data_IF_245207263184
#
_entry.id   IF_245207263184
#
_cell.length_a   1.000
_cell.length_b   1.000
_cell.length_c   1.000
_cell.angle_alpha   90.00
_cell.angle_beta   90.00
_cell.angle_gamma   90.00
#
_symmetry.space_group_name_H-M   'P 1'
#
loop_
_entity.id
_entity.type
_entity.pdbx_description
1 polymer ?
#
# COMPACT_ATOMS: atom_id res chain seq x y z
N UNK A 1 -67.37 -29.66 28.03
CA UNK A 1 -67.62 -27.95 27.73
C UNK A 1 -66.02 -27.83 28.51
N UNK A 2 -64.61 -27.32 27.84
CA UNK A 2 -63.91 -26.76 27.99
C UNK A 2 -62.42 -27.17 26.55
N UNK A 3 -62.44 -26.32 25.87
CA UNK A 3 -61.58 -26.17 24.58
C UNK A 3 -60.14 -25.88 25.63
N UNK A 4 -58.86 -26.39 24.86
CA UNK A 4 -57.96 -26.22 24.92
C UNK A 4 -56.88 -25.63 23.54
N UNK A 5 -56.93 -25.03 23.35
CA UNK A 5 -56.08 -24.81 21.90
C UNK A 5 -54.75 -24.43 22.43
N UNK A 6 -53.64 -25.01 21.44
CA UNK A 6 -52.28 -24.80 21.63
C UNK A 6 -51.37 -24.35 20.97
N UNK A 7 -51.47 -22.68 20.83
CA UNK A 7 -50.71 -21.94 19.51
C UNK A 7 -49.29 -22.51 19.97
N UNK A 8 -48.40 -22.82 18.91
CA UNK A 8 -47.29 -23.40 18.70
C UNK A 8 -46.59 -21.72 17.99
N UNK A 9 -46.64 -20.77 18.64
CA UNK A 9 -45.24 -19.61 17.82
C UNK A 9 -44.22 -20.24 16.98
N UNK A 10 -43.94 -20.21 15.74
CA UNK A 10 -43.34 -20.49 15.08
C UNK A 10 -42.42 -18.83 15.23
N UNK A 11 -41.36 -19.01 15.67
CA UNK A 11 -40.60 -17.72 16.10
C UNK A 11 -39.72 -17.64 14.65
N UNK A 12 -39.88 -16.58 13.69
CA UNK A 12 -38.87 -16.45 12.35
C UNK A 12 -37.98 -15.65 12.34
N UNK A 13 -36.76 -16.16 13.15
CA UNK A 13 -35.69 -15.06 13.37
C UNK A 13 -34.98 -14.34 12.08
N UNK A 14 -35.44 -13.18 11.86
CA UNK A 14 -34.73 -12.54 10.82
C UNK A 14 -33.31 -12.28 11.14
N UNK A 15 -32.31 -13.20 10.83
CA UNK A 15 -30.93 -12.62 10.92
C UNK A 15 -30.62 -11.50 9.51
N UNK A 16 -31.10 -10.42 9.94
CA UNK A 16 -30.39 -9.23 8.90
C UNK A 16 -29.13 -9.53 9.08
N UNK A 17 -28.29 -9.79 8.62
CA UNK A 17 -26.85 -10.02 7.56
C UNK A 17 -26.51 -8.80 7.57
N UNK A 18 -26.44 -7.85 8.50
CA UNK A 18 -25.70 -6.36 7.84
C UNK A 18 -24.30 -6.91 6.90
N UNK A 19 -24.55 -6.71 5.89
CA UNK A 19 -23.36 -6.78 5.03
C UNK A 19 -22.65 -5.66 5.15
N UNK A 20 -21.43 -5.43 5.84
CA UNK A 20 -20.48 -3.98 6.00
C UNK A 20 -20.11 -3.98 4.83
N UNK A 21 -20.86 -3.54 4.22
CA UNK A 21 -20.03 -3.15 2.41
C UNK A 21 -18.72 -2.10 2.53
N UNK A 22 -17.89 -3.05 3.06
CA UNK A 22 -16.11 -1.75 2.85
C UNK A 22 -16.01 -1.08 1.88
N UNK A 23 -16.32 0.08 1.91
CA UNK A 23 -16.02 0.95 0.79
C UNK A 23 -14.67 0.95 0.74
N UNK A 24 -14.05 0.67 -0.61
CA UNK A 24 -12.56 0.97 -1.10
C UNK A 24 -12.43 2.81 -0.89
N UNK A 25 -10.94 2.96 -0.79
CA UNK A 25 -10.25 4.21 -0.20
C UNK A 25 -10.53 4.96 -1.59
N UNK A 26 -10.66 6.31 -1.01
CA UNK A 26 -11.14 6.99 -2.35
C UNK A 26 -9.84 8.14 -2.06
N UNK A 27 -8.73 7.81 -2.75
CA UNK A 27 -8.02 9.61 -2.72
C UNK A 27 -7.16 9.42 -3.88
N UNK A 28 -6.81 10.89 -4.10
CA UNK A 28 -6.13 11.34 -4.97
C UNK A 28 -4.04 11.05 -4.47
N UNK A 29 -3.77 11.43 -5.78
CA UNK A 29 -2.41 11.36 -5.84
C UNK A 29 -1.89 12.39 -6.81
N UNK A 30 -0.56 12.89 -6.63
CA UNK A 30 -0.10 14.63 -7.11
C UNK A 30 1.40 13.86 -7.17
N UNK A 31 2.06 13.62 -7.91
CA UNK A 31 3.20 13.30 -8.95
C UNK A 31 4.01 14.43 -8.44
N UNK A 32 4.88 14.93 -8.08
CA UNK A 32 5.83 15.76 -8.53
C UNK A 32 6.61 16.31 -9.72
N UNK A 33 6.44 15.31 -10.28
CA UNK A 33 7.07 16.01 -11.84
C UNK A 33 5.58 15.71 -12.49
N UNK A 34 5.60 16.32 -14.22
CA UNK A 34 4.16 16.02 -15.27
C UNK A 34 4.88 15.01 -15.59
N UNK A 35 5.56 14.73 -15.94
CA UNK A 35 6.41 13.29 -16.41
C UNK A 35 6.33 11.84 -15.79
N UNK A 36 6.14 12.00 -14.80
CA UNK A 36 5.80 10.49 -13.83
C UNK A 36 4.34 10.50 -14.35
N UNK A 37 3.41 9.31 -14.67
CA UNK A 37 2.58 8.84 -14.35
C UNK A 37 1.70 7.98 -13.81
N UNK A 38 0.88 8.51 -12.93
CA UNK A 38 0.12 7.86 -12.05
C UNK A 38 -1.33 7.01 -12.41
N UNK A 39 -1.64 5.62 -12.43
CA UNK A 39 -2.54 5.08 -12.67
C UNK A 39 -3.18 4.74 -11.16
N UNK A 40 -4.60 4.72 -11.15
CA UNK A 40 -5.17 4.07 -10.00
C UNK A 40 -5.76 2.36 -10.75
N UNK A 41 -5.56 1.10 -10.40
CA UNK A 41 -6.27 0.34 -10.76
C UNK A 41 -6.95 -0.46 -9.35
N UNK A 42 -8.15 -1.26 -9.75
CA UNK A 42 -8.76 -2.36 -8.99
C UNK A 42 -8.30 -3.72 -9.42
N UNK A 43 -7.87 -4.50 -7.91
CA UNK A 43 -7.76 -5.83 -8.45
C UNK A 43 -8.20 -6.72 -7.30
N UNK A 44 -9.08 -7.46 -7.59
CA UNK A 44 -10.03 -8.16 -6.35
C UNK A 44 -9.95 -7.31 -4.88
N UNK A 45 -10.92 -6.52 -5.26
CA UNK A 45 -11.36 -5.31 -4.00
C UNK A 45 -10.65 -4.57 -3.66
N UNK A 46 -9.58 -4.17 -4.01
CA UNK A 46 -8.36 -3.82 -3.95
C UNK A 46 -7.74 -2.47 -4.88
N UNK A 47 -7.23 -1.10 -4.37
CA UNK A 47 -6.92 -0.21 -4.75
C UNK A 47 -5.35 -0.53 -5.34
N UNK A 48 -5.15 -0.45 -6.23
CA UNK A 48 -3.28 -0.75 -6.50
C UNK A 48 -2.57 1.26 -7.22
N UNK A 49 -2.09 1.36 -6.63
CA UNK A 49 -1.20 2.26 -7.22
C UNK A 49 0.16 2.17 -8.16
N UNK A 50 -0.41 2.33 -9.72
CA UNK A 50 0.97 1.98 -10.38
C UNK A 50 1.30 3.33 -10.59
N UNK A 51 2.81 3.12 -11.03
CA UNK A 51 3.84 4.68 -10.94
C UNK A 51 4.53 3.97 -12.62
N UNK A 52 4.91 5.03 -13.28
CA UNK A 52 5.55 4.90 -14.25
C UNK A 52 6.17 5.86 -14.56
N UNK A 53 8.06 6.05 -14.43
CA UNK A 53 8.76 7.31 -13.89
C UNK A 53 10.01 7.09 -14.97
N UNK A 54 9.59 7.90 -16.19
CA UNK A 54 10.86 7.75 -17.33
C UNK A 54 12.26 7.84 -16.36
N UNK A 55 11.98 8.95 -15.94
CA UNK A 55 13.36 9.76 -15.21
C UNK A 55 14.07 8.88 -13.93
N UNK A 56 13.57 7.83 -14.00
CA UNK A 56 13.63 7.28 -12.43
C UNK A 56 13.73 8.10 -11.07
N UNK A 57 13.45 8.70 -10.98
CA UNK A 57 13.74 10.01 -9.78
C UNK A 57 12.01 10.36 -9.58
N UNK A 58 11.35 10.06 -8.72
CA UNK A 58 10.12 11.09 -8.48
C UNK A 58 9.66 10.94 -6.96
N UNK A 59 8.80 11.72 -6.68
CA UNK A 59 7.75 11.61 -5.63
C UNK A 59 6.50 11.80 -6.15
N UNK A 60 5.62 11.48 -5.49
CA UNK A 60 4.02 11.41 -5.16
C UNK A 60 3.26 12.16 -3.88
N UNK A 61 2.93 12.72 -3.41
CA UNK A 61 1.51 13.00 -2.78
C UNK A 61 0.22 11.89 -2.81
N UNK A 62 -0.34 11.53 -1.69
CA UNK A 62 -1.28 10.85 -1.68
C UNK A 62 -2.44 11.37 -0.38
N UNK A 63 -3.81 11.95 -1.07
CA UNK A 63 -4.71 12.54 0.09
C UNK A 63 -5.99 11.71 -0.50
N UNK A 64 -6.08 11.13 1.06
CA UNK A 64 -7.33 10.35 1.50
C UNK A 64 -8.90 11.23 1.73
N UNK A 65 -9.90 10.83 1.14
CA UNK A 65 -11.11 11.71 1.13
C UNK A 65 -11.96 10.83 1.21
N UNK A 66 -11.60 9.33 1.39
CA UNK A 66 -12.65 8.69 1.99
C UNK A 66 -12.71 7.29 2.24
N UNK A 67 -12.86 6.60 3.29
CA UNK A 67 -12.30 5.37 3.41
C UNK A 67 -11.40 5.25 4.42
N UNK A 68 -10.33 4.02 3.98
CA UNK A 68 -9.07 3.69 4.91
C UNK A 68 -8.37 2.99 4.09
N UNK A 69 -6.93 2.78 4.72
CA UNK A 69 -6.43 1.89 4.00
C UNK A 69 -5.92 0.60 4.91
N UNK A 70 -7.31 -0.47 5.88
CA UNK A 70 -6.71 -1.06 6.77
C UNK A 70 -6.37 -2.63 6.24
N UNK A 71 -5.96 -2.64 5.03
CA UNK A 71 -5.78 -3.83 4.37
C UNK A 71 -4.26 -3.61 3.87
N UNK A 72 -3.43 -2.47 4.18
CA UNK A 72 -2.59 -2.08 3.32
C UNK A 72 -2.94 -1.47 1.97
N UNK A 73 -1.72 -0.99 1.39
CA UNK A 73 -1.19 -0.50 -0.01
C UNK A 73 -0.83 -1.61 -0.43
N UNK A 74 -1.05 -1.29 -1.89
CA UNK A 74 0.03 -1.81 -2.96
C UNK A 74 0.52 -0.60 -4.05
N UNK A 75 1.39 -0.73 -4.54
CA UNK A 75 1.99 0.25 -5.10
C UNK A 75 3.26 -0.68 -5.98
N UNK A 76 2.88 -0.17 -7.63
CA UNK A 76 3.61 -0.96 -8.53
C UNK A 76 4.52 0.22 -8.97
N UNK A 77 5.82 -0.11 -9.25
CA UNK A 77 6.88 0.92 -9.62
C UNK A 77 7.47 0.06 -10.88
N UNK A 78 7.30 0.70 -11.81
CA UNK A 78 7.41 0.54 -13.52
C UNK A 78 8.97 1.13 -13.82
N UNK A 79 10.02 0.58 -12.86
CA UNK A 79 11.41 0.77 -13.11
C UNK A 79 12.50 -0.09 -13.19
N UNK A 80 13.65 0.37 -13.54
CA UNK A 80 14.71 -0.78 -13.91
C UNK A 80 15.55 -1.34 -12.59
N UNK A 81 15.39 -0.60 -11.78
CA UNK A 81 16.25 -0.33 -10.23
C UNK A 81 15.40 0.50 -9.21
N UNK A 82 15.55 -0.11 -8.34
CA UNK A 82 15.14 0.41 -6.89
C UNK A 82 15.99 0.43 -5.87
N UNK A 83 16.97 1.22 -5.80
CA UNK A 83 18.27 1.92 -5.29
C UNK A 83 17.67 2.48 -3.65
N UNK A 84 16.35 3.29 -3.89
CA UNK A 84 15.79 4.07 -3.11
C UNK A 84 14.36 4.11 -2.96
N UNK A 85 13.67 3.52 -2.20
CA UNK A 85 11.97 3.87 -2.27
C UNK A 85 12.00 4.43 -0.82
N UNK A 86 11.34 5.53 -0.24
CA UNK A 86 10.78 6.29 0.66
C UNK A 86 8.95 6.12 0.79
N UNK A 87 8.53 5.91 1.88
CA UNK A 87 7.30 6.26 2.24
C UNK A 87 7.41 6.77 3.80
N UNK A 88 6.58 8.25 3.47
CA UNK A 88 6.79 9.33 4.56
C UNK A 88 4.99 9.51 4.87
N UNK A 89 4.94 9.14 6.02
CA UNK A 89 3.26 9.05 6.89
C UNK A 89 3.98 10.10 7.98
N UNK A 90 2.86 10.28 8.69
CA UNK A 90 2.79 11.24 9.94
C UNK A 90 4.02 10.65 11.09
N UNK A 91 3.81 9.36 11.17
CA UNK A 91 4.09 8.57 12.62
C UNK A 91 5.67 7.76 12.11
N UNK A 92 5.97 7.06 10.44
CA UNK A 92 7.27 6.94 9.83
C UNK A 92 7.45 7.43 9.27
N UNK A 93 8.97 7.66 8.75
CA UNK A 93 9.50 6.88 7.46
C UNK A 93 10.13 6.23 7.41
N UNK A 94 9.73 5.02 6.00
CA UNK A 94 10.23 4.09 5.61
C UNK A 94 11.29 4.34 4.46
N UNK A 95 12.44 3.79 4.88
CA UNK A 95 13.55 3.63 3.93
C UNK A 95 13.76 2.07 3.52
N UNK A 96 13.52 2.18 2.08
CA UNK A 96 13.95 0.68 1.37
C UNK A 96 14.66 0.58 0.15
N UNK A 97 15.44 -0.30 0.11
CA UNK A 97 16.13 -0.32 -1.41
C UNK A 97 16.40 -2.29 -1.22
N UNK A 98 16.39 -2.40 -2.85
CA UNK A 98 16.69 -3.56 -3.76
C UNK A 98 18.13 -3.77 -3.98
N UNK A 99 18.71 -4.67 -3.70
CA UNK A 99 20.12 -4.89 -3.92
C UNK A 99 20.80 -5.45 -5.22
N UNK A 100 20.71 -4.51 -6.24
CA UNK A 100 21.18 -5.32 -7.83
C UNK A 100 22.58 -6.40 -7.65
N UNK A 101 23.27 -6.39 -6.57
CA UNK A 101 24.55 -7.42 -6.56
C UNK A 101 24.13 -8.24 -5.99
N UNK A 102 23.15 -8.40 -5.03
CA UNK A 102 22.76 -9.91 -4.76
C UNK A 102 20.62 -9.83 -4.68
N UNK A 103 20.98 -10.27 -5.70
CA UNK A 103 19.48 -10.72 -5.73
C UNK A 103 18.35 -11.56 -5.19
N UNK A 104 17.21 -10.69 -5.02
CA UNK A 104 16.22 -10.63 -3.35
C UNK A 104 16.58 -10.43 -2.36
N UNK A 105 17.80 -9.29 -2.11
CA UNK A 105 18.23 -8.68 -1.02
C UNK A 105 17.78 -7.78 -0.52
N UNK A 106 16.54 -7.43 0.18
CA UNK A 106 15.81 -6.23 1.01
C UNK A 106 16.75 -5.76 1.55
N UNK A 107 16.75 -4.29 2.12
CA UNK A 107 16.86 -3.57 3.03
C UNK A 107 16.26 -2.91 3.37
N UNK A 108 15.77 -2.90 4.38
CA UNK A 108 14.64 -1.75 5.32
C UNK A 108 15.04 -1.19 6.52
N UNK A 109 14.72 -0.10 6.75
CA UNK A 109 15.00 0.83 7.79
C UNK A 109 13.60 1.72 8.13
N UNK A 110 13.41 1.86 9.47
CA UNK A 110 11.98 2.51 9.76
C UNK A 110 12.73 4.00 10.27
N UNK A 111 12.08 5.42 10.34
CA UNK A 111 12.82 6.21 11.04
C UNK A 111 11.25 6.86 11.81
N UNK A 112 11.20 6.39 13.63
CA UNK A 112 9.56 6.78 14.06
C UNK A 112 9.93 7.79 14.31
N UNK A 113 8.69 9.05 14.38
CA UNK A 113 8.56 10.14 14.86
C UNK A 113 8.76 11.07 13.86
N UNK A 114 9.03 12.82 14.18
CA UNK A 114 8.82 13.81 13.10
C UNK A 114 10.64 14.57 13.71
N UNK A 115 11.44 13.98 14.54
CA UNK A 115 13.05 14.70 14.63
C UNK A 115 13.86 13.60 13.62
N UNK A 116 14.61 14.31 13.17
CA UNK A 116 15.72 14.45 12.39
C UNK A 116 16.42 13.98 12.85
N UNK A 117 16.49 13.60 14.38
CA UNK A 117 17.57 13.19 15.64
C UNK A 117 17.18 11.60 15.92
N UNK A 118 15.92 11.07 15.40
CA UNK A 118 15.53 9.85 15.32
C UNK A 118 16.06 8.86 14.89
N UNK A 119 16.71 7.80 15.89
CA UNK A 119 17.81 6.63 15.23
C UNK A 119 16.54 6.09 14.11
N UNK A 120 17.32 5.65 13.04
CA UNK A 120 16.92 4.40 12.43
C UNK A 120 17.24 3.26 12.68
N UNK A 121 15.89 2.35 12.49
CA UNK A 121 15.77 0.68 13.24
C UNK A 121 15.86 -0.01 11.95
N UNK A 122 16.99 -0.83 11.66
CA UNK A 122 16.86 -1.98 10.87
C UNK A 122 15.42 -3.01 10.68
N UNK A 123 14.54 -2.99 9.84
CA UNK A 123 13.77 -4.10 10.28
C UNK A 123 14.60 -5.37 10.10
N UNK A 124 13.44 -6.36 9.93
CA UNK A 124 13.56 -7.62 9.52
C UNK A 124 12.37 -8.45 9.10
N UNK A 125 12.22 -9.28 8.07
CA UNK A 125 10.53 -9.81 7.92
C UNK A 125 9.77 -10.37 8.63
N UNK A 126 10.12 -10.17 10.14
CA UNK A 126 9.23 -10.48 11.06
C UNK A 126 8.53 -9.60 11.78
N UNK A 127 8.90 -8.12 11.53
CA UNK A 127 8.52 -6.98 11.89
C UNK A 127 7.08 -6.76 11.05
N UNK A 128 5.99 -6.55 11.89
CA UNK A 128 5.18 -5.89 11.51
C UNK A 128 4.73 -4.74 10.37
N UNK A 129 5.87 -4.02 10.55
CA UNK A 129 6.25 -2.59 9.70
C UNK A 129 7.13 -3.22 8.14
N UNK A 130 7.51 -4.47 8.01
CA UNK A 130 7.80 -5.16 6.98
C UNK A 130 7.53 -4.81 5.75
N UNK A 131 7.73 -4.62 4.97
CA UNK A 131 7.18 -4.13 3.49
C UNK A 131 7.53 -5.60 2.69
N UNK A 132 6.41 -6.26 1.84
CA UNK A 132 7.05 -7.25 1.25
C UNK A 132 7.18 -6.59 -0.34
N UNK A 133 8.39 -7.32 -0.55
CA UNK A 133 8.79 -6.15 -2.16
C UNK A 133 8.69 -8.20 -3.23
N UNK A 134 7.95 -7.18 -3.95
CA UNK A 134 8.31 -8.44 -5.42
C UNK A 134 8.77 -7.99 -6.53
N UNK A 135 9.70 -8.74 -7.40
CA UNK A 135 10.66 -8.09 -8.74
C UNK A 135 9.54 -8.98 -9.27
N UNK A 136 8.81 -8.01 -10.40
CA UNK A 136 8.12 -8.90 -11.56
C UNK A 136 8.60 -8.69 -13.06
N UNK A 137 9.26 -9.05 -13.74
CA UNK A 137 9.82 -9.17 -14.93
C UNK A 137 8.70 -8.87 -15.85
N UNK A 138 9.01 -8.29 -16.69
CA UNK A 138 7.98 -8.43 -18.06
C UNK A 138 8.33 -9.36 -18.78
N UNK A 139 6.77 -9.31 -19.19
CA UNK A 139 6.54 -10.68 -20.29
C UNK A 139 7.12 -10.33 -21.32
N UNK A 140 7.44 -11.24 -22.58
CA UNK A 140 8.20 -11.11 -23.50
C UNK A 140 7.16 -10.07 -24.43
N UNK A 141 8.00 -9.27 -24.49
CA UNK A 141 7.21 -7.85 -25.30
C UNK A 141 7.07 -6.82 -24.60
N UNK A 142 6.56 -7.02 -23.23
CA UNK A 142 5.76 -5.79 -22.35
C UNK A 142 6.87 -4.77 -22.43
N UNK A 143 5.97 -4.07 -21.34
CA UNK A 143 6.66 -2.62 -20.06
C UNK A 143 8.04 -3.29 -19.83
N UNK A 144 8.94 -2.51 -19.75
CA UNK A 144 10.26 -3.19 -17.90
C UNK A 144 9.12 -3.13 -17.12
N UNK A 145 9.86 -4.25 -16.51
CA UNK A 145 8.95 -4.78 -15.18
C UNK A 145 9.00 -3.91 -13.84
N UNK A 146 8.25 -4.77 -13.07
CA UNK A 146 7.73 -3.67 -11.51
C UNK A 146 8.64 -4.40 -10.49
N UNK A 147 8.76 -3.49 -9.49
CA UNK A 147 8.57 -3.44 -8.33
C UNK A 147 7.17 -3.80 -7.60
N UNK A 148 6.53 -4.56 -6.92
CA UNK A 148 5.62 -3.97 -6.35
C UNK A 148 5.81 -4.55 -5.05
N UNK A 149 5.07 -3.37 -4.11
CA UNK A 149 5.51 -3.12 -2.53
C UNK A 149 4.23 -3.50 -2.00
N UNK A 150 4.00 -4.13 -1.34
CA UNK A 150 2.75 -4.63 -0.27
C UNK A 150 3.08 -4.20 1.14
N UNK A 151 2.47 -2.66 1.27
CA UNK A 151 2.54 -1.79 2.61
C UNK A 151 1.79 -2.18 3.33
N UNK A 152 2.15 -2.35 4.61
CA UNK A 152 1.03 -2.98 5.63
C UNK A 152 0.24 -2.00 6.23
N UNK A 153 -1.20 -2.32 6.74
CA UNK A 153 -1.67 -1.17 7.32
C UNK A 153 -1.48 -0.28 8.32
N UNK A 154 -0.44 -0.87 9.39
CA UNK A 154 0.18 -0.58 10.45
C UNK A 154 0.72 1.25 10.09
N UNK A 155 1.17 1.35 9.02
CA UNK A 155 1.54 2.70 8.13
C UNK A 155 0.65 3.39 8.29
N UNK A 156 -0.74 3.63 8.37
CA UNK A 156 -1.80 3.91 8.01
C UNK A 156 -3.17 4.06 8.91
N UNK A 157 -3.11 4.34 9.78
CA UNK A 157 -3.83 4.63 10.89
C UNK A 157 -5.07 5.16 10.65
N UNK A 158 -5.83 5.21 11.22
CA UNK A 158 -7.63 5.05 10.69
C UNK A 158 -7.34 6.98 10.27
N UNK A 159 -6.65 7.41 10.81
CA UNK A 159 -7.07 8.77 10.88
C UNK A 159 -5.54 9.70 10.20
N UNK A 160 -5.26 8.91 9.53
CA UNK A 160 -4.24 8.91 7.97
C UNK A 160 -5.05 9.66 7.24
N UNK A 161 -4.95 11.03 6.50
CA UNK A 161 -5.15 11.72 5.31
C UNK A 161 -4.60 11.94 4.40
N UNK A 162 -2.99 11.66 4.79
CA UNK A 162 -1.94 12.50 3.52
C UNK A 162 -0.86 11.78 4.36
N UNK A 163 -0.10 11.30 3.41
CA UNK A 163 1.12 10.55 3.08
C UNK A 163 2.09 10.99 1.60
N UNK A 164 3.55 10.45 1.70
CA UNK A 164 4.11 10.68 0.56
C UNK A 164 4.87 9.90 0.04
N UNK A 165 5.45 9.49 -1.28
CA UNK A 165 6.60 8.56 -1.30
C UNK A 165 7.74 8.89 -2.02
N UNK A 166 8.79 8.48 -2.21
CA UNK A 166 9.84 9.04 -3.11
C UNK A 166 10.42 7.40 -3.79
N UNK A 167 10.83 7.62 -4.54
CA UNK A 167 11.57 6.66 -5.64
C UNK A 167 13.26 7.05 -6.47
N UNK A 168 13.81 6.67 -6.05
CA UNK A 168 15.18 6.47 -7.37
C UNK A 168 15.57 5.14 -7.49
N UNK A 169 15.87 5.20 -8.84
CA UNK A 169 16.32 4.28 -9.86
C UNK A 169 17.61 5.13 -10.32
N UNK A 170 18.78 4.37 -10.17
CA UNK A 170 20.14 4.51 -10.76
C UNK A 170 20.59 3.83 -12.05
N UNK A 171 19.76 2.98 -12.62
CA UNK A 171 19.61 1.73 -13.59
C UNK A 171 19.48 2.42 -14.19
N UNK A 172 20.33 3.85 -15.45
CA UNK A 172 19.71 4.50 -16.35
C UNK A 172 20.50 3.97 -17.61
N UNK A 173 20.05 3.36 -18.25
CA UNK A 173 20.43 3.13 -20.09
C UNK A 173 19.60 4.29 -21.13
#
# INVERSE_FOLDING_TARGET
>A
MILRFWIVLLGFAWIVSCSLSRSLPQFDITPDKRSDRVEIREEKGRRIIEIFSESGIGAAEVALHAGNFHEGLKIRLHLRGLESFQLITAQHTLHLSVSSSQPGHISQDVQSGDSATSRRERLTESSALWVKVRQIAAENGAAAGYFELAIPAVYFPDDTRRFSFRWIDFYRE
#
